data_IF_479289358266
#
_entry.id   IF_479289358266
#
_cell.length_a   1.000
_cell.length_b   1.000
_cell.length_c   1.000
_cell.angle_alpha   90.00
_cell.angle_beta   90.00
_cell.angle_gamma   90.00
#
_symmetry.space_group_name_H-M   'P 1'
#
loop_
_entity.id
_entity.type
_entity.pdbx_description
1 polymer ?
2 non-polymer ?
3 water ?
#
# COMPACT_ATOMS: atom_id res chain seq x y z
N UNK A 9 23.28 4.02 6.75
CA UNK A 9 24.25 3.90 5.62
C UNK A 9 24.25 2.42 5.20
N UNK A 10 24.60 2.11 3.97
CA UNK A 10 24.56 0.73 3.45
C UNK A 10 25.95 0.23 3.09
N UNK A 11 26.15 -1.07 3.18
CA UNK A 11 27.39 -1.72 2.68
C UNK A 11 26.91 -2.69 1.61
N UNK A 12 27.42 -2.54 0.39
CA UNK A 12 27.08 -3.42 -0.76
C UNK A 12 28.38 -4.10 -1.18
N UNK A 13 28.41 -5.42 -1.18
CA UNK A 13 29.60 -6.20 -1.55
C UNK A 13 29.17 -7.55 -2.12
N UNK A 14 30.13 -8.39 -2.49
CA UNK A 14 29.85 -9.78 -2.89
C UNK A 14 30.59 -10.68 -1.90
N UNK A 15 30.01 -11.81 -1.54
CA UNK A 15 30.63 -12.76 -0.60
C UNK A 15 31.59 -13.67 -1.40
N UNK A 16 32.12 -14.71 -0.76
CA UNK A 16 33.11 -15.63 -1.37
C UNK A 16 32.46 -16.44 -2.49
N UNK A 17 31.14 -16.58 -2.48
CA UNK A 17 30.37 -17.32 -3.52
C UNK A 17 29.96 -16.34 -4.65
N UNK A 18 30.40 -15.10 -4.60
CA UNK A 18 30.07 -14.09 -5.65
C UNK A 18 28.68 -13.50 -5.49
N UNK A 19 27.99 -13.82 -4.40
CA UNK A 19 26.58 -13.39 -4.16
C UNK A 19 26.57 -11.99 -3.55
N UNK A 20 25.72 -11.13 -4.06
CA UNK A 20 25.56 -9.75 -3.53
C UNK A 20 25.08 -9.82 -2.08
N UNK A 21 25.72 -9.05 -1.21
CA UNK A 21 25.31 -8.91 0.20
C UNK A 21 25.06 -7.41 0.44
N UNK A 22 23.91 -7.05 0.98
CA UNK A 22 23.59 -5.65 1.36
C UNK A 22 23.26 -5.68 2.86
N UNK A 23 24.04 -4.96 3.66
CA UNK A 23 23.77 -4.87 5.12
C UNK A 23 23.66 -6.27 5.72
N UNK A 24 24.61 -7.15 5.38
CA UNK A 24 24.70 -8.51 5.96
C UNK A 24 23.74 -9.52 5.34
N UNK A 25 22.84 -9.11 4.45
CA UNK A 25 21.82 -10.01 3.88
C UNK A 25 22.24 -10.41 2.47
N UNK A 26 22.24 -11.71 2.18
CA UNK A 26 22.63 -12.25 0.86
C UNK A 26 21.43 -12.23 -0.07
N UNK A 27 21.65 -11.92 -1.34
CA UNK A 27 20.61 -11.87 -2.39
C UNK A 27 21.09 -12.76 -3.54
N UNK A 28 21.00 -14.10 -3.41
CA UNK A 28 21.52 -15.00 -4.44
C UNK A 28 20.79 -14.95 -5.80
N UNK A 29 19.60 -14.35 -5.85
CA UNK A 29 18.81 -14.23 -7.10
C UNK A 29 19.23 -12.98 -7.87
N UNK A 30 20.03 -12.10 -7.29
CA UNK A 30 20.37 -10.80 -7.89
C UNK A 30 21.60 -10.86 -8.79
N UNK A 31 21.54 -10.19 -9.93
CA UNK A 31 22.69 -10.05 -10.84
C UNK A 31 23.49 -8.82 -10.39
N UNK A 32 22.83 -7.68 -10.21
CA UNK A 32 23.48 -6.41 -9.81
C UNK A 32 22.55 -5.63 -8.87
N UNK A 33 23.12 -4.82 -8.01
CA UNK A 33 22.33 -3.87 -7.21
C UNK A 33 22.04 -2.67 -8.11
N UNK A 34 20.82 -2.18 -8.13
CA UNK A 34 20.44 -0.95 -8.89
C UNK A 34 20.45 0.24 -7.92
N UNK A 35 19.76 0.13 -6.80
CA UNK A 35 19.63 1.23 -5.84
C UNK A 35 19.39 0.71 -4.43
N UNK A 36 20.06 1.28 -3.46
CA UNK A 36 19.84 0.97 -2.04
C UNK A 36 18.58 1.70 -1.55
N UNK A 37 18.07 1.29 -0.40
CA UNK A 37 16.88 1.93 0.20
C UNK A 37 17.12 3.44 0.32
N UNK A 38 18.28 3.85 0.81
CA UNK A 38 18.56 5.29 1.06
C UNK A 38 18.44 6.07 -0.27
N UNK A 39 19.04 5.56 -1.32
CA UNK A 39 19.01 6.21 -2.66
C UNK A 39 17.54 6.27 -3.15
N UNK A 40 16.81 5.17 -2.98
CA UNK A 40 15.38 5.08 -3.44
C UNK A 40 14.55 6.14 -2.69
N UNK A 41 14.66 6.15 -1.38
CA UNK A 41 13.83 7.05 -0.54
C UNK A 41 14.15 8.53 -0.88
N UNK A 42 15.43 8.86 -1.02
CA UNK A 42 15.85 10.26 -1.37
C UNK A 42 15.24 10.63 -2.72
N UNK A 43 15.25 9.71 -3.68
CA UNK A 43 14.74 9.95 -5.06
C UNK A 43 13.21 10.17 -5.02
N UNK A 44 12.50 9.39 -4.22
CA UNK A 44 11.01 9.50 -4.12
C UNK A 44 10.68 10.84 -3.47
N UNK A 45 11.39 11.20 -2.40
CA UNK A 45 11.12 12.46 -1.65
C UNK A 45 11.39 13.66 -2.57
N UNK A 46 12.45 13.58 -3.38
CA UNK A 46 12.79 14.66 -4.33
C UNK A 46 11.62 14.84 -5.33
N UNK A 47 11.07 13.74 -5.85
CA UNK A 47 9.94 13.80 -6.83
C UNK A 47 8.68 14.28 -6.10
N UNK A 48 8.48 13.90 -4.85
CA UNK A 48 7.31 14.36 -4.06
C UNK A 48 7.33 15.90 -4.00
N UNK A 49 8.50 16.47 -3.79
CA UNK A 49 8.64 17.95 -3.73
C UNK A 49 8.25 18.56 -5.09
N UNK A 50 8.67 17.94 -6.18
CA UNK A 50 8.34 18.39 -7.56
C UNK A 50 6.83 18.30 -7.77
N UNK A 51 6.21 17.21 -7.35
CA UNK A 51 4.74 17.00 -7.54
C UNK A 51 3.99 18.06 -6.72
N UNK A 52 4.40 18.28 -5.47
CA UNK A 52 3.72 19.26 -4.59
C UNK A 52 3.89 20.68 -5.19
N UNK A 53 5.10 21.00 -5.66
CA UNK A 53 5.39 22.33 -6.26
C UNK A 53 4.54 22.53 -7.52
N UNK A 54 4.31 21.48 -8.30
CA UNK A 54 3.56 21.58 -9.56
C UNK A 54 2.06 21.75 -9.30
N UNK A 55 1.48 20.98 -8.39
CA UNK A 55 0.00 20.94 -8.17
C UNK A 55 -0.50 21.96 -7.13
N UNK A 56 0.33 22.31 -6.16
CA UNK A 56 -0.09 23.20 -5.04
C UNK A 56 -0.83 24.45 -5.57
N UNK A 57 -0.31 25.19 -6.56
CA UNK A 57 -0.99 26.43 -7.01
C UNK A 57 -2.19 26.25 -7.93
N UNK A 58 -2.53 25.03 -8.33
CA UNK A 58 -3.57 24.79 -9.35
C UNK A 58 -4.97 24.71 -8.74
N UNK A 59 -5.99 24.94 -9.56
CA UNK A 59 -7.40 24.86 -9.19
C UNK A 59 -8.06 23.83 -10.12
N UNK A 60 -9.21 23.30 -9.73
CA UNK A 60 -9.96 22.34 -10.58
C UNK A 60 -11.41 22.34 -10.13
N UNK A 61 -12.21 21.41 -10.64
CA UNK A 61 -13.67 21.41 -10.36
C UNK A 61 -13.98 21.34 -8.86
N UNK A 62 -14.88 22.17 -8.40
CA UNK A 62 -15.30 22.23 -6.98
C UNK A 62 -16.48 21.27 -6.79
N UNK A 63 -16.25 20.11 -6.18
CA UNK A 63 -17.32 19.13 -5.87
C UNK A 63 -17.72 19.25 -4.39
N UNK A 64 -16.96 19.97 -3.59
CA UNK A 64 -17.25 20.20 -2.14
C UNK A 64 -18.39 21.23 -2.02
N UNK A 65 -18.26 22.37 -2.69
CA UNK A 65 -19.30 23.42 -2.67
C UNK A 65 -20.21 23.33 -3.89
N UNK A 66 -20.24 22.18 -4.59
CA UNK A 66 -20.99 22.04 -5.86
C UNK A 66 -20.81 23.30 -6.69
N UNK A 67 -19.63 23.94 -6.62
CA UNK A 67 -19.39 25.25 -7.24
C UNK A 67 -18.68 25.11 -8.56
N UNK A 68 -17.92 26.11 -8.98
CA UNK A 68 -17.28 26.05 -10.30
C UNK A 68 -15.91 25.44 -10.15
N UNK A 69 -14.93 26.28 -9.89
CA UNK A 69 -13.52 25.84 -9.75
C UNK A 69 -13.01 26.35 -8.40
N UNK A 70 -12.10 25.62 -7.80
CA UNK A 70 -11.54 25.98 -6.48
C UNK A 70 -10.14 25.40 -6.37
N UNK A 71 -9.27 25.96 -5.53
CA UNK A 71 -7.92 25.46 -5.38
C UNK A 71 -7.83 24.01 -4.90
N UNK A 72 -6.76 23.34 -5.30
CA UNK A 72 -6.48 21.98 -4.75
C UNK A 72 -6.42 22.18 -3.24
N UNK A 73 -7.19 21.41 -2.49
CA UNK A 73 -7.35 21.54 -1.04
C UNK A 73 -7.87 20.24 -0.45
N UNK A 74 -7.99 20.15 0.86
CA UNK A 74 -8.61 18.97 1.49
C UNK A 74 -10.07 18.89 1.06
N UNK A 75 -10.73 19.99 0.74
CA UNK A 75 -12.13 19.98 0.21
C UNK A 75 -12.14 19.39 -1.22
N UNK A 76 -11.17 19.76 -2.06
CA UNK A 76 -11.05 19.31 -3.47
C UNK A 76 -9.62 18.80 -3.69
N UNK A 77 -9.28 17.59 -3.18
CA UNK A 77 -7.89 17.15 -3.27
C UNK A 77 -7.40 16.70 -4.65
N UNK A 78 -6.10 16.69 -4.84
CA UNK A 78 -5.51 16.05 -6.04
C UNK A 78 -5.99 14.59 -6.03
N UNK A 79 -6.37 14.05 -7.17
CA UNK A 79 -6.83 12.65 -7.30
C UNK A 79 -5.64 11.80 -7.74
N UNK A 80 -5.24 10.82 -6.93
CA UNK A 80 -4.13 9.90 -7.26
C UNK A 80 -4.74 8.51 -7.52
N UNK A 81 -4.42 7.93 -8.66
CA UNK A 81 -4.82 6.54 -8.99
C UNK A 81 -3.54 5.72 -8.94
N UNK A 82 -3.43 4.81 -7.98
CA UNK A 82 -2.27 3.91 -7.79
C UNK A 82 -2.54 2.60 -8.55
N UNK A 83 -1.56 2.10 -9.27
CA UNK A 83 -1.71 0.88 -10.11
C UNK A 83 -1.23 -0.34 -9.32
N UNK A 84 -2.16 -1.21 -8.92
CA UNK A 84 -1.85 -2.44 -8.17
C UNK A 84 -1.31 -3.51 -9.13
N UNK A 85 -0.54 -4.46 -8.61
CA UNK A 85 -0.07 -4.55 -7.20
C UNK A 85 1.29 -3.88 -7.04
N UNK A 86 2.07 -3.76 -8.11
CA UNK A 86 3.48 -3.32 -8.03
C UNK A 86 3.72 -1.96 -7.39
N UNK A 87 2.77 -1.06 -7.41
CA UNK A 87 2.99 0.33 -6.91
C UNK A 87 2.57 0.55 -5.46
N UNK A 88 2.06 -0.46 -4.72
CA UNK A 88 1.44 -0.19 -3.39
C UNK A 88 2.48 0.27 -2.35
N UNK A 89 3.70 -0.27 -2.38
CA UNK A 89 4.78 0.10 -1.39
C UNK A 89 5.27 1.50 -1.76
N UNK A 90 5.56 1.71 -3.04
CA UNK A 90 5.96 3.04 -3.58
C UNK A 90 4.90 4.08 -3.20
N UNK A 91 3.63 3.74 -3.39
CA UNK A 91 2.49 4.67 -3.12
C UNK A 91 2.48 5.00 -1.61
N UNK A 92 2.61 3.99 -0.74
CA UNK A 92 2.57 4.18 0.73
C UNK A 92 3.67 5.19 1.12
N UNK A 93 4.86 5.06 0.54
CA UNK A 93 6.00 5.96 0.85
C UNK A 93 5.76 7.36 0.22
N UNK A 94 5.33 7.38 -1.03
CA UNK A 94 5.14 8.65 -1.77
C UNK A 94 4.07 9.50 -1.08
N UNK A 95 2.95 8.93 -0.64
CA UNK A 95 1.84 9.75 -0.06
C UNK A 95 2.35 10.41 1.23
N UNK A 96 3.22 9.73 1.97
CA UNK A 96 3.73 10.28 3.25
C UNK A 96 4.66 11.46 2.93
N UNK A 97 5.46 11.36 1.87
CA UNK A 97 6.32 12.50 1.42
C UNK A 97 5.44 13.65 0.86
N UNK A 98 4.38 13.33 0.12
CA UNK A 98 3.45 14.36 -0.40
C UNK A 98 2.82 15.09 0.80
N UNK A 99 2.45 14.35 1.85
CA UNK A 99 1.92 14.97 3.09
C UNK A 99 2.97 15.86 3.74
N UNK A 100 4.22 15.41 3.80
CA UNK A 100 5.33 16.23 4.35
C UNK A 100 5.38 17.59 3.65
N UNK A 101 5.20 17.61 2.33
CA UNK A 101 5.23 18.86 1.52
C UNK A 101 3.86 19.54 1.48
N UNK A 102 2.85 19.04 2.20
CA UNK A 102 1.55 19.72 2.37
C UNK A 102 0.62 19.67 1.16
N UNK A 103 0.77 18.67 0.29
CA UNK A 103 -0.07 18.56 -0.93
C UNK A 103 -1.36 17.82 -0.57
N UNK A 104 -2.54 18.45 -0.64
CA UNK A 104 -3.79 17.76 -0.39
C UNK A 104 -4.05 16.72 -1.50
N UNK A 105 -4.31 15.46 -1.13
CA UNK A 105 -4.52 14.38 -2.11
C UNK A 105 -5.34 13.22 -1.53
N UNK A 106 -5.92 12.42 -2.40
CA UNK A 106 -6.65 11.18 -2.01
C UNK A 106 -6.20 10.11 -3.00
N UNK A 107 -6.23 8.85 -2.59
CA UNK A 107 -5.73 7.72 -3.42
C UNK A 107 -6.80 6.68 -3.67
N UNK A 108 -7.01 6.27 -4.91
CA UNK A 108 -7.83 5.08 -5.24
C UNK A 108 -6.90 4.15 -6.02
N UNK A 109 -7.36 2.96 -6.33
CA UNK A 109 -6.54 1.93 -7.00
C UNK A 109 -7.21 1.33 -8.21
N UNK A 110 -6.41 1.00 -9.22
CA UNK A 110 -6.89 0.19 -10.35
C UNK A 110 -5.86 -0.91 -10.54
N UNK A 111 -6.22 -1.98 -11.23
CA UNK A 111 -5.26 -3.04 -11.57
C UNK A 111 -5.51 -3.45 -13.02
N UNK A 112 -4.45 -3.64 -13.79
CA UNK A 112 -4.54 -4.14 -15.18
C UNK A 112 -3.64 -5.36 -15.30
N UNK A 113 -3.84 -6.12 -16.35
CA UNK A 113 -3.01 -7.31 -16.64
C UNK A 113 -3.03 -7.53 -18.14
N UNK A 114 -2.13 -8.35 -18.65
CA UNK A 114 -2.03 -8.66 -20.09
C UNK A 114 -2.38 -10.13 -20.32
N UNK A 115 -2.97 -10.45 -21.45
CA UNK A 115 -3.26 -11.86 -21.86
C UNK A 115 -2.55 -12.07 -23.21
N UNK A 122 0.55 -10.03 -26.42
CA UNK A 122 0.09 -9.42 -25.16
C UNK A 122 -1.00 -8.37 -25.44
N UNK A 123 -2.19 -8.52 -24.87
CA UNK A 123 -3.32 -7.57 -25.00
C UNK A 123 -3.71 -7.17 -23.58
N UNK A 124 -4.16 -5.95 -23.35
CA UNK A 124 -4.40 -5.41 -21.98
C UNK A 124 -5.86 -5.60 -21.55
N UNK A 125 -6.09 -5.85 -20.27
CA UNK A 125 -7.45 -5.96 -19.69
C UNK A 125 -7.45 -5.42 -18.27
N UNK A 126 -8.53 -4.76 -17.88
CA UNK A 126 -8.70 -4.24 -16.50
C UNK A 126 -9.00 -5.39 -15.54
N UNK A 127 -8.27 -5.56 -14.47
CA UNK A 127 -8.55 -6.60 -13.44
C UNK A 127 -9.41 -6.00 -12.33
N UNK A 128 -9.15 -4.75 -11.96
CA UNK A 128 -9.88 -4.05 -10.88
C UNK A 128 -10.07 -2.61 -11.29
N UNK A 129 -11.30 -2.11 -11.21
CA UNK A 129 -11.65 -0.73 -11.62
C UNK A 129 -11.47 0.22 -10.42
N UNK A 130 -11.26 1.49 -10.67
CA UNK A 130 -11.25 2.50 -9.59
C UNK A 130 -12.69 2.60 -9.06
N UNK A 131 -12.88 3.10 -7.85
CA UNK A 131 -14.22 3.28 -7.25
C UNK A 131 -14.58 4.77 -7.18
N UNK A 132 -13.65 5.69 -7.46
CA UNK A 132 -13.96 7.14 -7.51
C UNK A 132 -14.87 7.37 -8.72
N UNK A 133 -15.91 8.20 -8.59
CA UNK A 133 -16.95 8.41 -9.63
C UNK A 133 -17.11 9.87 -10.02
N UNK A 134 -16.37 10.80 -9.43
CA UNK A 134 -16.52 12.26 -9.68
C UNK A 134 -15.17 12.86 -10.07
N UNK A 135 -14.54 12.39 -11.15
CA UNK A 135 -13.20 12.85 -11.57
C UNK A 135 -13.29 13.83 -12.76
N UNK A 136 -14.48 14.07 -13.30
CA UNK A 136 -14.63 15.02 -14.42
C UNK A 136 -14.10 16.40 -13.97
N UNK A 137 -13.18 16.99 -14.72
CA UNK A 137 -12.68 18.35 -14.43
C UNK A 137 -11.71 18.38 -13.25
N UNK A 138 -11.20 17.22 -12.86
CA UNK A 138 -10.25 17.11 -11.75
C UNK A 138 -8.83 16.84 -12.27
N UNK A 139 -7.83 17.32 -11.55
CA UNK A 139 -6.43 16.94 -11.81
C UNK A 139 -6.25 15.50 -11.32
N UNK A 140 -5.73 14.63 -12.16
CA UNK A 140 -5.53 13.19 -11.83
C UNK A 140 -4.06 12.84 -12.07
N UNK A 141 -3.44 12.17 -11.10
CA UNK A 141 -2.05 11.71 -11.18
C UNK A 141 -2.04 10.19 -11.04
N UNK A 142 -1.43 9.49 -11.98
CA UNK A 142 -1.28 8.02 -11.94
C UNK A 142 0.05 7.72 -11.23
N UNK A 143 0.07 6.85 -10.23
CA UNK A 143 1.33 6.36 -9.60
C UNK A 143 1.53 4.92 -10.10
N UNK A 144 2.63 4.65 -10.78
CA UNK A 144 2.92 3.33 -11.38
C UNK A 144 4.35 2.92 -11.01
N UNK A 145 4.62 1.63 -10.97
CA UNK A 145 5.94 1.09 -10.56
C UNK A 145 7.01 1.37 -11.63
N UNK A 146 6.75 1.02 -12.87
CA UNK A 146 7.78 1.13 -13.94
C UNK A 146 7.16 1.32 -15.32
N UNK A 147 7.85 2.08 -16.17
CA UNK A 147 7.50 2.18 -17.61
C UNK A 147 8.61 1.38 -18.32
N UNK A 148 8.25 0.37 -19.09
CA UNK A 148 9.21 -0.49 -19.82
C UNK A 148 8.87 -0.30 -21.31
N UNK A 149 8.02 -1.12 -21.91
CA UNK A 149 7.56 -0.95 -23.31
C UNK A 149 6.65 0.29 -23.43
N UNK A 150 5.93 0.64 -22.37
CA UNK A 150 4.97 1.76 -22.36
C UNK A 150 3.53 1.31 -22.66
N UNK A 151 3.32 0.06 -23.01
CA UNK A 151 1.97 -0.43 -23.44
C UNK A 151 0.99 -0.38 -22.26
N UNK A 152 1.42 -0.76 -21.06
CA UNK A 152 0.53 -0.81 -19.87
C UNK A 152 0.03 0.62 -19.60
N UNK A 153 0.92 1.59 -19.53
CA UNK A 153 0.54 2.99 -19.19
C UNK A 153 -0.27 3.64 -20.33
N UNK A 154 0.06 3.35 -21.58
CA UNK A 154 -0.74 3.89 -22.72
C UNK A 154 -2.19 3.41 -22.54
N UNK A 155 -2.38 2.13 -22.21
CA UNK A 155 -3.73 1.55 -22.00
C UNK A 155 -4.44 2.23 -20.81
N UNK A 156 -3.75 2.38 -19.69
CA UNK A 156 -4.34 3.01 -18.47
C UNK A 156 -4.70 4.48 -18.76
N UNK A 157 -3.80 5.22 -19.39
CA UNK A 157 -4.02 6.65 -19.68
C UNK A 157 -5.22 6.81 -20.63
N UNK A 158 -5.30 5.98 -21.66
CA UNK A 158 -6.39 6.11 -22.65
C UNK A 158 -7.72 5.80 -21.94
N UNK A 159 -7.72 4.82 -21.06
CA UNK A 159 -8.95 4.36 -20.36
C UNK A 159 -9.40 5.43 -19.35
N UNK A 160 -8.51 5.92 -18.52
CA UNK A 160 -8.85 6.94 -17.49
C UNK A 160 -9.33 8.20 -18.22
N UNK A 161 -8.67 8.57 -19.30
CA UNK A 161 -9.01 9.81 -20.04
C UNK A 161 -10.44 9.70 -20.59
N UNK A 162 -10.76 8.59 -21.23
CA UNK A 162 -12.09 8.47 -21.90
C UNK A 162 -13.20 8.23 -20.88
N UNK A 163 -12.93 7.53 -19.78
CA UNK A 163 -13.99 7.13 -18.80
C UNK A 163 -14.19 8.19 -17.72
N UNK A 164 -13.17 8.94 -17.33
CA UNK A 164 -13.22 9.93 -16.22
C UNK A 164 -13.16 11.38 -16.74
N UNK A 165 -12.65 11.60 -17.93
CA UNK A 165 -12.59 12.96 -18.55
C UNK A 165 -11.99 13.95 -17.54
N UNK A 166 -10.78 13.69 -17.02
CA UNK A 166 -10.16 14.61 -16.09
C UNK A 166 -9.70 15.92 -16.73
N UNK A 167 -9.52 16.97 -15.94
CA UNK A 167 -9.00 18.27 -16.41
C UNK A 167 -7.59 18.03 -16.97
N UNK A 168 -6.75 17.34 -16.19
CA UNK A 168 -5.38 16.97 -16.62
C UNK A 168 -5.06 15.57 -16.11
N UNK A 169 -4.20 14.86 -16.82
CA UNK A 169 -3.82 13.47 -16.48
C UNK A 169 -2.31 13.36 -16.65
N UNK A 170 -1.60 13.07 -15.56
CA UNK A 170 -0.14 12.94 -15.56
C UNK A 170 0.23 11.60 -14.93
N UNK A 171 1.49 11.21 -15.11
CA UNK A 171 2.00 9.91 -14.62
C UNK A 171 3.28 10.13 -13.84
N UNK A 172 3.38 9.52 -12.68
CA UNK A 172 4.65 9.48 -11.90
C UNK A 172 5.03 8.00 -11.81
N UNK A 173 6.23 7.62 -12.25
CA UNK A 173 6.73 6.24 -12.12
C UNK A 173 7.89 6.21 -11.10
N UNK A 174 7.98 5.13 -10.36
CA UNK A 174 9.14 4.90 -9.48
C UNK A 174 10.35 4.73 -10.40
N UNK A 175 10.19 3.90 -11.44
CA UNK A 175 11.30 3.55 -12.33
C UNK A 175 11.00 3.79 -13.80
N UNK A 176 12.02 4.21 -14.53
CA UNK A 176 11.97 4.33 -16.01
C UNK A 176 13.05 3.38 -16.52
N UNK A 177 12.68 2.43 -17.38
CA UNK A 177 13.63 1.55 -18.09
C UNK A 177 13.69 2.14 -19.50
N UNK A 178 14.60 3.07 -19.81
CA UNK A 178 14.53 3.81 -21.10
C UNK A 178 14.59 2.94 -22.36
N UNK A 179 15.42 1.91 -22.35
CA UNK A 179 15.65 1.09 -23.56
C UNK A 179 14.53 0.11 -23.87
N UNK A 180 13.59 -0.06 -22.94
CA UNK A 180 12.46 -0.97 -23.17
C UNK A 180 11.37 -0.38 -24.03
N UNK A 181 11.37 0.91 -24.33
CA UNK A 181 10.19 1.56 -25.00
C UNK A 181 9.87 0.98 -26.38
N UNK A 182 8.61 0.67 -26.61
CA UNK A 182 8.10 0.19 -27.93
C UNK A 182 6.98 1.15 -28.39
N UNK A 183 6.34 1.88 -27.49
CA UNK A 183 5.32 2.91 -27.83
C UNK A 183 5.71 4.19 -27.09
N UNK A 184 5.36 5.34 -27.66
CA UNK A 184 5.68 6.66 -27.06
C UNK A 184 5.02 6.74 -25.69
N UNK A 185 5.79 6.96 -24.64
CA UNK A 185 5.29 7.07 -23.26
C UNK A 185 6.41 7.62 -22.38
N UNK A 186 6.43 8.90 -22.05
CA UNK A 186 7.44 9.45 -21.12
C UNK A 186 6.66 10.01 -19.92
N UNK A 187 6.71 9.33 -18.76
CA UNK A 187 6.06 9.86 -17.56
C UNK A 187 6.50 11.29 -17.22
N UNK A 188 5.59 12.07 -16.66
CA UNK A 188 5.85 13.48 -16.28
C UNK A 188 6.84 13.52 -15.13
N UNK A 189 6.80 12.52 -14.24
CA UNK A 189 7.67 12.44 -13.06
C UNK A 189 8.33 11.05 -13.02
N UNK A 190 9.64 10.98 -12.80
CA UNK A 190 10.41 9.71 -12.73
C UNK A 190 11.34 9.78 -11.52
N UNK A 191 11.24 8.84 -10.60
CA UNK A 191 12.08 8.82 -9.39
C UNK A 191 13.47 8.27 -9.74
N UNK A 192 13.54 7.16 -10.45
CA UNK A 192 14.81 6.44 -10.69
C UNK A 192 14.87 5.95 -12.14
N UNK A 193 16.07 5.82 -12.70
CA UNK A 193 16.28 5.22 -14.03
C UNK A 193 16.94 3.87 -13.74
N UNK A 194 16.49 2.80 -14.36
CA UNK A 194 17.02 1.43 -14.13
C UNK A 194 17.67 0.93 -15.42
N UNK A 195 18.57 -0.05 -15.34
CA UNK A 195 19.12 -0.65 -16.54
C UNK A 195 18.06 -1.43 -17.33
N UNK A 196 18.36 -1.78 -18.57
CA UNK A 196 17.44 -2.51 -19.48
C UNK A 196 17.52 -3.98 -19.12
N UNK A 197 17.05 -4.31 -17.93
CA UNK A 197 17.12 -5.66 -17.36
C UNK A 197 15.87 -5.84 -16.49
N UNK A 198 15.55 -7.06 -16.16
CA UNK A 198 14.40 -7.36 -15.28
C UNK A 198 14.78 -6.98 -13.84
N UNK A 199 14.04 -6.06 -13.24
CA UNK A 199 14.33 -5.57 -11.86
C UNK A 199 13.43 -6.27 -10.83
N UNK A 200 13.93 -6.40 -9.60
CA UNK A 200 13.20 -7.03 -8.47
C UNK A 200 13.46 -6.16 -7.23
N UNK A 201 12.60 -6.27 -6.25
CA UNK A 201 12.74 -5.52 -4.99
C UNK A 201 11.83 -4.31 -4.93
N UNK A 202 11.50 -3.86 -3.75
CA UNK A 202 10.71 -2.61 -3.53
C UNK A 202 9.49 -2.59 -4.43
N UNK A 203 8.68 -3.64 -4.36
CA UNK A 203 7.45 -3.76 -5.17
C UNK A 203 7.63 -4.62 -6.38
N UNK A 204 8.84 -4.74 -6.91
CA UNK A 204 9.13 -5.50 -8.15
C UNK A 204 9.24 -6.98 -7.78
N UNK A 205 8.54 -7.83 -8.51
CA UNK A 205 8.40 -9.26 -8.13
C UNK A 205 8.80 -10.29 -9.16
N UNK A 206 8.97 -11.53 -8.72
CA UNK A 206 9.02 -12.75 -9.56
C UNK A 206 7.92 -13.64 -8.93
N UNK A 207 6.74 -13.73 -9.53
CA UNK A 207 5.58 -14.49 -8.97
C UNK A 207 5.34 -14.07 -7.52
N UNK A 208 5.27 -12.77 -7.25
CA UNK A 208 4.98 -12.16 -5.91
C UNK A 208 6.14 -12.30 -4.92
N UNK A 209 7.22 -12.99 -5.27
CA UNK A 209 8.41 -13.04 -4.40
C UNK A 209 9.26 -11.78 -4.60
N UNK A 210 9.98 -11.35 -3.57
CA UNK A 210 11.01 -10.26 -3.64
C UNK A 210 10.42 -8.85 -3.51
N UNK A 211 9.10 -8.69 -3.45
CA UNK A 211 8.49 -7.34 -3.38
C UNK A 211 8.92 -6.63 -2.09
N UNK A 212 9.17 -7.38 -1.01
CA UNK A 212 9.45 -6.82 0.35
C UNK A 212 10.90 -6.32 0.51
N UNK A 213 11.76 -6.53 -0.48
CA UNK A 213 13.17 -6.09 -0.36
C UNK A 213 13.16 -4.56 -0.31
N UNK A 214 14.09 -4.00 0.45
CA UNK A 214 14.18 -2.52 0.64
C UNK A 214 15.03 -1.91 -0.47
N UNK A 215 15.69 -2.73 -1.26
CA UNK A 215 16.59 -2.29 -2.35
C UNK A 215 16.09 -2.85 -3.68
N UNK A 216 16.51 -2.26 -4.79
CA UNK A 216 16.15 -2.73 -6.15
C UNK A 216 17.39 -3.40 -6.75
N UNK A 217 17.21 -4.57 -7.33
CA UNK A 217 18.28 -5.34 -7.99
C UNK A 217 17.87 -5.76 -9.39
N UNK A 218 18.83 -6.13 -10.23
CA UNK A 218 18.52 -6.80 -11.50
C UNK A 218 18.46 -8.28 -11.17
N UNK A 219 17.68 -9.06 -11.91
CA UNK A 219 17.47 -10.51 -11.64
C UNK A 219 18.45 -11.36 -12.47
N UNK A 220 19.06 -12.35 -11.87
CA UNK A 220 19.89 -13.31 -12.64
C UNK A 220 18.92 -13.95 -13.65
N UNK A 221 19.27 -14.05 -14.94
CA UNK A 221 18.27 -14.53 -15.91
C UNK A 221 17.70 -15.95 -15.65
N UNK A 222 18.47 -16.86 -15.06
CA UNK A 222 17.97 -18.22 -14.77
C UNK A 222 16.94 -18.29 -13.64
N UNK A 223 16.78 -17.21 -12.86
CA UNK A 223 15.87 -17.18 -11.66
C UNK A 223 14.43 -16.79 -12.05
N UNK A 224 14.19 -16.38 -13.27
CA UNK A 224 12.86 -15.84 -13.68
C UNK A 224 11.76 -16.92 -13.62
N UNK A 225 12.09 -18.20 -13.77
CA UNK A 225 11.10 -19.31 -13.78
C UNK A 225 11.30 -20.20 -12.56
N UNK A 226 11.83 -19.67 -11.47
CA UNK A 226 12.12 -20.46 -10.26
C UNK A 226 10.79 -20.87 -9.60
N UNK A 227 9.72 -20.09 -9.73
CA UNK A 227 8.42 -20.32 -9.03
C UNK A 227 7.30 -20.46 -10.04
N UNK A 228 7.21 -21.56 -10.80
CA UNK A 228 6.22 -21.66 -11.86
C UNK A 228 4.76 -21.94 -11.39
N UNK A 229 4.57 -22.42 -10.17
CA UNK A 229 3.22 -22.78 -9.67
C UNK A 229 2.41 -21.50 -9.42
N UNK A 230 1.18 -21.44 -9.92
CA UNK A 230 0.26 -20.31 -9.67
C UNK A 230 -0.06 -20.25 -8.19
N UNK A 231 -0.24 -19.06 -7.64
CA UNK A 231 -0.54 -18.86 -6.20
C UNK A 231 -2.05 -18.97 -5.98
N UNK B 9 13.13 11.47 18.52
CA UNK B 9 12.37 12.39 19.40
C UNK B 9 11.51 13.31 18.51
N UNK B 10 10.20 13.25 18.66
CA UNK B 10 9.27 14.14 17.96
C UNK B 10 8.99 15.31 18.91
N UNK B 11 8.71 16.48 18.38
CA UNK B 11 8.35 17.68 19.18
C UNK B 11 6.82 17.80 19.10
N UNK B 12 6.13 17.66 20.21
CA UNK B 12 4.65 17.75 20.27
C UNK B 12 4.32 19.01 21.06
N UNK B 13 3.55 19.92 20.48
CA UNK B 13 3.22 21.22 21.09
C UNK B 13 1.82 21.64 20.67
N UNK B 14 1.39 22.79 21.14
CA UNK B 14 0.11 23.38 20.70
C UNK B 14 0.40 24.83 20.31
N UNK B 15 -0.23 25.32 19.27
CA UNK B 15 -0.05 26.73 18.84
C UNK B 15 -1.08 27.62 19.55
N UNK B 16 -1.06 28.91 19.23
CA UNK B 16 -1.94 29.91 19.90
C UNK B 16 -3.43 29.65 19.59
N UNK B 17 -3.75 28.92 18.52
CA UNK B 17 -5.15 28.54 18.18
C UNK B 17 -5.55 27.25 18.95
N UNK B 18 -4.68 26.71 19.78
CA UNK B 18 -4.96 25.47 20.57
C UNK B 18 -4.80 24.22 19.73
N UNK B 19 -4.23 24.32 18.55
CA UNK B 19 -4.11 23.19 17.58
C UNK B 19 -2.83 22.40 17.88
N UNK B 20 -2.91 21.08 17.81
CA UNK B 20 -1.74 20.18 18.03
C UNK B 20 -0.74 20.40 16.89
N UNK B 21 0.53 20.51 17.25
CA UNK B 21 1.64 20.65 16.27
C UNK B 21 2.62 19.52 16.56
N UNK B 22 2.96 18.73 15.55
CA UNK B 22 3.98 17.65 15.66
C UNK B 22 5.07 17.97 14.63
N UNK B 23 6.30 18.18 15.10
CA UNK B 23 7.45 18.52 14.21
C UNK B 23 7.11 19.71 13.31
N UNK B 24 6.46 20.73 13.86
CA UNK B 24 6.18 21.99 13.13
C UNK B 24 4.91 21.96 12.31
N UNK B 25 4.29 20.79 12.14
CA UNK B 25 3.07 20.62 11.32
C UNK B 25 1.83 20.69 12.20
N UNK B 26 0.86 21.52 11.82
CA UNK B 26 -0.40 21.69 12.56
C UNK B 26 -1.42 20.64 12.13
N UNK B 27 -2.22 20.15 13.07
CA UNK B 27 -3.30 19.17 12.82
C UNK B 27 -4.63 19.72 13.38
N UNK B 28 -5.25 20.70 12.71
CA UNK B 28 -6.47 21.35 13.26
C UNK B 28 -7.68 20.40 13.38
N UNK B 29 -7.66 19.27 12.70
CA UNK B 29 -8.76 18.26 12.73
C UNK B 29 -8.60 17.31 13.92
N UNK B 30 -7.45 17.35 14.60
CA UNK B 30 -7.14 16.36 15.66
C UNK B 30 -7.57 16.86 17.05
N UNK B 31 -8.07 15.94 17.88
CA UNK B 31 -8.41 16.24 19.28
C UNK B 31 -7.15 15.97 20.11
N UNK B 32 -6.57 14.77 19.96
CA UNK B 32 -5.36 14.38 20.71
C UNK B 32 -4.45 13.48 19.89
N UNK B 33 -3.18 13.47 20.25
CA UNK B 33 -2.20 12.54 19.65
C UNK B 33 -2.36 11.18 20.32
N UNK B 34 -2.35 10.10 19.53
CA UNK B 34 -2.42 8.71 20.05
C UNK B 34 -1.01 8.13 20.00
N UNK B 35 -0.36 8.21 18.84
CA UNK B 35 0.97 7.61 18.66
C UNK B 35 1.79 8.34 17.59
N UNK B 36 3.05 8.59 17.89
CA UNK B 36 3.99 9.20 16.94
C UNK B 36 4.46 8.11 15.97
N UNK B 37 5.03 8.54 14.88
CA UNK B 37 5.58 7.62 13.86
C UNK B 37 6.60 6.67 14.51
N UNK B 38 7.46 7.19 15.37
CA UNK B 38 8.53 6.39 15.99
C UNK B 38 7.90 5.25 16.80
N UNK B 39 6.84 5.55 17.55
CA UNK B 39 6.16 4.56 18.41
C UNK B 39 5.45 3.54 17.50
N UNK B 40 4.77 4.02 16.48
CA UNK B 40 4.01 3.12 15.55
C UNK B 40 4.99 2.14 14.91
N UNK B 41 6.10 2.64 14.39
CA UNK B 41 7.04 1.79 13.60
C UNK B 41 7.68 0.74 14.54
N UNK B 42 8.06 1.15 15.75
CA UNK B 42 8.63 0.22 16.75
C UNK B 42 7.62 -0.89 17.05
N UNK B 43 6.34 -0.54 17.16
CA UNK B 43 5.26 -1.50 17.50
C UNK B 43 5.03 -2.49 16.35
N UNK B 44 5.08 -2.00 15.12
CA UNK B 44 4.84 -2.87 13.92
C UNK B 44 6.03 -3.84 13.81
N UNK B 45 7.24 -3.32 13.97
CA UNK B 45 8.46 -4.16 13.86
C UNK B 45 8.46 -5.26 14.94
N UNK B 46 8.03 -4.92 16.15
CA UNK B 46 7.93 -5.92 17.25
C UNK B 46 6.97 -7.05 16.84
N UNK B 47 5.81 -6.70 16.29
CA UNK B 47 4.78 -7.70 15.86
C UNK B 47 5.34 -8.49 14.66
N UNK B 48 6.07 -7.86 13.76
CA UNK B 48 6.70 -8.56 12.61
C UNK B 48 7.60 -9.69 13.14
N UNK B 49 8.38 -9.40 14.18
CA UNK B 49 9.28 -10.42 14.80
C UNK B 49 8.41 -11.55 15.36
N UNK B 50 7.33 -11.24 16.06
CA UNK B 50 6.38 -12.25 16.60
C UNK B 50 5.81 -13.11 15.45
N UNK B 51 5.41 -12.51 14.34
CA UNK B 51 4.80 -13.22 13.17
C UNK B 51 5.85 -14.14 12.55
N UNK B 52 7.05 -13.63 12.30
CA UNK B 52 8.15 -14.43 11.71
C UNK B 52 8.48 -15.61 12.64
N UNK B 53 8.57 -15.35 13.94
CA UNK B 53 8.93 -16.41 14.93
C UNK B 53 7.84 -17.48 14.97
N UNK B 54 6.59 -17.08 14.82
CA UNK B 54 5.45 -18.01 14.88
C UNK B 54 5.36 -18.87 13.62
N UNK B 55 5.53 -18.28 12.43
CA UNK B 55 5.27 -19.00 11.15
C UNK B 55 6.48 -19.76 10.59
N UNK B 56 7.68 -19.26 10.77
CA UNK B 56 8.88 -19.91 10.16
C UNK B 56 8.97 -21.40 10.55
N UNK B 57 8.59 -21.84 11.76
CA UNK B 57 8.60 -23.29 12.09
C UNK B 57 7.51 -24.14 11.43
N UNK B 58 6.53 -23.54 10.77
CA UNK B 58 5.33 -24.29 10.31
C UNK B 58 5.48 -24.84 8.90
N UNK B 59 4.64 -25.81 8.58
CA UNK B 59 4.60 -26.48 7.28
C UNK B 59 3.17 -26.42 6.77
N UNK B 60 2.97 -26.57 5.47
CA UNK B 60 1.63 -26.54 4.85
C UNK B 60 1.69 -27.20 3.47
N UNK B 61 0.61 -27.14 2.71
CA UNK B 61 0.51 -27.89 1.45
C UNK B 61 1.62 -27.47 0.48
N UNK B 62 2.30 -28.44 -0.11
CA UNK B 62 3.37 -28.20 -1.11
C UNK B 62 2.72 -28.05 -2.47
N UNK B 63 2.72 -26.85 -3.04
CA UNK B 63 2.21 -26.60 -4.41
C UNK B 63 3.40 -26.42 -5.35
N UNK B 64 4.61 -26.28 -4.83
CA UNK B 64 5.81 -26.07 -5.67
C UNK B 64 6.24 -27.42 -6.28
N UNK B 65 6.40 -28.44 -5.46
CA UNK B 65 6.84 -29.78 -5.91
C UNK B 65 5.68 -30.76 -6.04
N UNK B 66 4.50 -30.42 -5.56
CA UNK B 66 3.31 -31.32 -5.59
C UNK B 66 3.56 -32.55 -4.73
N UNK B 67 4.36 -32.40 -3.68
CA UNK B 67 4.43 -33.35 -2.57
C UNK B 67 3.26 -33.13 -1.64
N UNK B 68 3.38 -33.54 -0.39
CA UNK B 68 2.27 -33.44 0.57
C UNK B 68 2.41 -32.15 1.36
N UNK B 69 3.21 -32.14 2.44
CA UNK B 69 3.40 -30.95 3.29
C UNK B 69 4.87 -30.56 3.25
N UNK B 70 5.16 -29.29 3.38
CA UNK B 70 6.54 -28.78 3.32
C UNK B 70 6.63 -27.50 4.14
N UNK B 71 7.84 -27.14 4.61
CA UNK B 71 7.98 -25.96 5.44
C UNK B 71 7.65 -24.68 4.69
N UNK B 72 7.18 -23.69 5.42
CA UNK B 72 7.02 -22.34 4.82
C UNK B 72 8.39 -21.99 4.23
N UNK B 73 8.42 -21.53 3.00
CA UNK B 73 9.66 -21.25 2.25
C UNK B 73 9.33 -20.34 1.08
N UNK B 74 10.34 -19.87 0.37
CA UNK B 74 10.09 -19.08 -0.85
C UNK B 74 9.33 -19.96 -1.87
N UNK B 75 9.55 -21.27 -1.88
CA UNK B 75 8.77 -22.20 -2.77
C UNK B 75 7.30 -22.25 -2.33
N UNK B 76 7.02 -22.29 -1.02
CA UNK B 76 5.66 -22.39 -0.42
C UNK B 76 5.52 -21.29 0.63
N UNK B 77 5.36 -20.02 0.23
CA UNK B 77 5.37 -18.95 1.22
C UNK B 77 4.10 -18.80 2.05
N UNK B 78 4.21 -18.11 3.17
CA UNK B 78 3.01 -17.72 3.93
C UNK B 78 2.15 -16.88 2.98
N UNK B 79 0.86 -17.08 3.01
CA UNK B 79 -0.09 -16.31 2.18
C UNK B 79 -0.63 -15.19 3.07
N UNK B 80 -0.42 -13.94 2.67
CA UNK B 80 -0.96 -12.76 3.38
C UNK B 80 -2.06 -12.15 2.52
N UNK B 81 -3.24 -11.93 3.10
CA UNK B 81 -4.36 -11.23 2.42
C UNK B 81 -4.48 -9.86 3.11
N UNK B 82 -4.23 -8.79 2.38
CA UNK B 82 -4.31 -7.39 2.88
C UNK B 82 -5.67 -6.82 2.49
N UNK B 83 -6.32 -6.15 3.43
CA UNK B 83 -7.69 -5.60 3.22
C UNK B 83 -7.57 -4.15 2.69
N UNK B 84 -7.92 -3.95 1.43
CA UNK B 84 -7.90 -2.61 0.81
C UNK B 84 -9.24 -1.89 1.11
N UNK B 85 -9.23 -0.56 1.12
CA UNK B 85 -8.02 0.33 0.96
C UNK B 85 -7.35 0.60 2.29
N UNK B 86 -8.00 0.31 3.42
CA UNK B 86 -7.51 0.76 4.73
C UNK B 86 -6.14 0.27 5.17
N UNK B 87 -5.72 -0.92 4.78
CA UNK B 87 -4.47 -1.53 5.31
C UNK B 87 -3.24 -1.34 4.40
N UNK B 88 -3.32 -0.61 3.31
CA UNK B 88 -2.20 -0.65 2.31
C UNK B 88 -0.88 -0.05 2.86
N UNK B 89 -0.96 1.01 3.65
CA UNK B 89 0.26 1.68 4.22
C UNK B 89 0.84 0.75 5.30
N UNK B 90 -0.01 0.28 6.19
CA UNK B 90 0.39 -0.69 7.24
C UNK B 90 1.03 -1.91 6.59
N UNK B 91 0.41 -2.43 5.53
CA UNK B 91 0.90 -3.65 4.83
C UNK B 91 2.30 -3.36 4.24
N UNK B 92 2.47 -2.21 3.57
CA UNK B 92 3.76 -1.84 2.93
C UNK B 92 4.87 -1.86 3.99
N UNK B 93 4.58 -1.33 5.18
CA UNK B 93 5.59 -1.28 6.27
C UNK B 93 5.81 -2.67 6.86
N UNK B 94 4.73 -3.37 7.11
CA UNK B 94 4.79 -4.70 7.78
C UNK B 94 5.60 -5.68 6.91
N UNK B 95 5.36 -5.72 5.61
CA UNK B 95 6.01 -6.75 4.73
C UNK B 95 7.53 -6.52 4.72
N UNK B 96 7.96 -5.27 4.75
CA UNK B 96 9.41 -4.95 4.79
C UNK B 96 10.01 -5.42 6.13
N UNK B 97 9.30 -5.27 7.25
CA UNK B 97 9.79 -5.81 8.55
C UNK B 97 9.78 -7.35 8.52
N UNK B 98 8.77 -7.96 7.91
CA UNK B 98 8.70 -9.44 7.82
C UNK B 98 9.89 -9.93 6.99
N UNK B 99 10.25 -9.21 5.93
CA UNK B 99 11.44 -9.54 5.11
C UNK B 99 12.71 -9.40 5.97
N UNK B 100 12.82 -8.36 6.77
CA UNK B 100 13.97 -8.18 7.70
C UNK B 100 14.16 -9.41 8.60
N UNK B 101 13.07 -10.01 9.06
CA UNK B 101 13.09 -11.18 9.97
C UNK B 101 13.09 -12.51 9.18
N UNK B 102 13.22 -12.46 7.85
CA UNK B 102 13.39 -13.66 7.03
C UNK B 102 12.17 -14.55 6.91
N UNK B 103 10.98 -13.97 6.96
CA UNK B 103 9.72 -14.75 6.81
C UNK B 103 9.36 -14.82 5.32
N UNK B 104 9.37 -16.00 4.68
CA UNK B 104 8.92 -16.13 3.29
C UNK B 104 7.41 -15.89 3.20
N UNK B 105 7.00 -14.92 2.38
CA UNK B 105 5.57 -14.55 2.28
C UNK B 105 5.25 -13.90 0.93
N UNK B 106 3.98 -13.94 0.57
CA UNK B 106 3.46 -13.25 -0.65
C UNK B 106 2.17 -12.55 -0.21
N UNK B 107 1.78 -11.49 -0.90
CA UNK B 107 0.61 -10.68 -0.51
C UNK B 107 -0.40 -10.60 -1.65
N UNK B 108 -1.67 -10.83 -1.37
CA UNK B 108 -2.78 -10.58 -2.31
C UNK B 108 -3.71 -9.61 -1.59
N UNK B 109 -4.63 -9.01 -2.31
CA UNK B 109 -5.54 -8.00 -1.73
C UNK B 109 -7.01 -8.40 -1.88
N UNK B 110 -7.82 -8.11 -0.87
CA UNK B 110 -9.29 -8.20 -0.95
C UNK B 110 -9.71 -6.74 -0.74
N UNK B 111 -10.72 -6.23 -1.45
CA UNK B 111 -11.20 -4.85 -1.25
C UNK B 111 -12.62 -4.89 -0.72
N UNK B 112 -12.86 -4.26 0.42
CA UNK B 112 -14.21 -4.16 1.04
C UNK B 112 -14.54 -2.67 1.15
N UNK B 113 -15.81 -2.30 1.03
CA UNK B 113 -16.25 -0.89 1.18
C UNK B 113 -17.46 -0.82 2.08
N UNK B 114 -17.65 0.32 2.76
CA UNK B 114 -18.82 0.58 3.65
C UNK B 114 -19.58 1.74 3.02
N UNK B 115 -20.91 1.65 2.93
CA UNK B 115 -21.74 2.70 2.29
C UNK B 115 -22.77 3.22 3.29
N UNK B 116 -23.06 4.51 3.27
CA UNK B 116 -24.14 5.09 4.10
C UNK B 116 -25.45 4.67 3.40
N UNK B 117 -26.42 4.16 4.15
CA UNK B 117 -27.66 3.63 3.56
C UNK B 117 -28.90 4.06 4.33
N UNK B 118 -30.04 3.45 4.03
CA UNK B 118 -31.34 3.79 4.65
C UNK B 118 -31.56 2.89 5.87
N UNK B 119 -30.75 1.84 6.04
CA UNK B 119 -30.88 0.87 7.17
C UNK B 119 -30.19 1.42 8.42
N UNK B 120 -30.19 0.67 9.53
CA UNK B 120 -29.69 1.10 10.86
C UNK B 120 -28.16 1.26 10.89
N UNK B 121 -27.41 0.54 10.06
CA UNK B 121 -25.91 0.55 10.06
C UNK B 121 -25.38 0.76 8.63
N UNK B 122 -24.16 1.28 8.48
CA UNK B 122 -23.52 1.43 7.14
C UNK B 122 -23.37 0.00 6.60
N UNK B 123 -23.50 -0.19 5.30
CA UNK B 123 -23.57 -1.54 4.68
C UNK B 123 -22.26 -1.89 3.97
N UNK B 124 -21.82 -3.13 4.08
CA UNK B 124 -20.53 -3.61 3.49
C UNK B 124 -20.76 -4.33 2.16
N UNK B 125 -19.83 -4.14 1.24
CA UNK B 125 -19.82 -4.87 -0.03
C UNK B 125 -18.39 -5.33 -0.30
N UNK B 126 -18.22 -6.49 -0.91
CA UNK B 126 -16.89 -6.92 -1.40
C UNK B 126 -16.78 -6.30 -2.79
N UNK B 127 -15.78 -5.49 -3.04
CA UNK B 127 -15.56 -4.79 -4.33
C UNK B 127 -14.54 -5.54 -5.19
N UNK B 128 -13.53 -6.14 -4.58
CA UNK B 128 -12.46 -6.84 -5.32
C UNK B 128 -12.13 -8.15 -4.61
N UNK B 129 -12.14 -9.24 -5.35
CA UNK B 129 -11.86 -10.57 -4.84
C UNK B 129 -10.35 -10.79 -4.87
N UNK B 130 -9.85 -11.74 -4.10
CA UNK B 130 -8.45 -12.18 -4.19
C UNK B 130 -8.22 -12.77 -5.59
N UNK B 131 -7.02 -12.70 -6.13
CA UNK B 131 -6.65 -13.34 -7.42
C UNK B 131 -5.99 -14.70 -7.16
N UNK B 132 -5.45 -14.93 -5.96
CA UNK B 132 -4.79 -16.20 -5.59
C UNK B 132 -5.84 -17.32 -5.63
N UNK B 133 -5.50 -18.48 -6.17
CA UNK B 133 -6.46 -19.60 -6.37
C UNK B 133 -5.96 -20.94 -5.82
N UNK B 134 -4.86 -20.97 -5.06
CA UNK B 134 -4.27 -22.22 -4.54
C UNK B 134 -3.97 -22.05 -3.03
N UNK B 135 -4.95 -21.60 -2.26
CA UNK B 135 -4.80 -21.38 -0.79
C UNK B 135 -5.24 -22.61 0.03
N UNK B 136 -5.81 -23.64 -0.60
CA UNK B 136 -6.24 -24.86 0.11
C UNK B 136 -5.05 -25.42 0.90
N UNK B 137 -5.20 -25.60 2.20
CA UNK B 137 -4.16 -26.25 3.03
C UNK B 137 -2.97 -25.34 3.26
N UNK B 138 -3.13 -24.06 2.99
CA UNK B 138 -2.07 -23.06 3.22
C UNK B 138 -2.32 -22.29 4.51
N UNK B 139 -1.25 -21.85 5.16
CA UNK B 139 -1.35 -20.92 6.29
C UNK B 139 -1.65 -19.56 5.66
N UNK B 140 -2.72 -18.91 6.12
CA UNK B 140 -3.15 -17.59 5.61
C UNK B 140 -3.22 -16.60 6.77
N UNK B 141 -2.68 -15.40 6.57
CA UNK B 141 -2.68 -14.34 7.59
C UNK B 141 -3.38 -13.13 6.96
N UNK B 142 -4.38 -12.59 7.63
CA UNK B 142 -5.08 -11.37 7.17
C UNK B 142 -4.40 -10.16 7.80
N UNK B 143 -4.07 -9.13 7.02
CA UNK B 143 -3.56 -7.85 7.57
C UNK B 143 -4.71 -6.83 7.45
N UNK B 144 -5.13 -6.26 8.58
CA UNK B 144 -6.27 -5.31 8.63
C UNK B 144 -5.87 -4.09 9.46
N UNK B 145 -6.51 -2.96 9.23
CA UNK B 145 -6.16 -1.69 9.90
C UNK B 145 -6.59 -1.67 11.38
N UNK B 146 -7.84 -2.00 11.66
CA UNK B 146 -8.37 -1.88 13.04
C UNK B 146 -9.53 -2.83 13.29
N UNK B 147 -9.63 -3.35 14.51
CA UNK B 147 -10.80 -4.13 14.95
C UNK B 147 -11.51 -3.21 15.95
N UNK B 148 -12.78 -2.89 15.71
CA UNK B 148 -13.58 -1.97 16.54
C UNK B 148 -14.79 -2.80 17.01
N UNK B 149 -15.86 -2.84 16.23
CA UNK B 149 -17.05 -3.71 16.53
C UNK B 149 -16.70 -5.19 16.33
N UNK B 150 -15.83 -5.51 15.37
CA UNK B 150 -15.45 -6.89 15.04
C UNK B 150 -16.25 -7.43 13.85
N UNK B 151 -17.26 -6.70 13.41
CA UNK B 151 -18.21 -7.20 12.36
C UNK B 151 -17.48 -7.32 11.01
N UNK B 152 -16.62 -6.38 10.67
CA UNK B 152 -15.93 -6.39 9.35
C UNK B 152 -15.04 -7.64 9.29
N UNK B 153 -14.28 -7.89 10.35
CA UNK B 153 -13.32 -9.03 10.33
C UNK B 153 -14.09 -10.37 10.36
N UNK B 154 -15.21 -10.44 11.08
CA UNK B 154 -16.02 -11.69 11.10
C UNK B 154 -16.50 -11.98 9.67
N UNK B 155 -16.90 -10.96 8.93
CA UNK B 155 -17.36 -11.10 7.51
C UNK B 155 -16.20 -11.59 6.66
N UNK B 156 -15.03 -10.96 6.79
CA UNK B 156 -13.84 -11.30 5.95
C UNK B 156 -13.39 -12.73 6.26
N UNK B 157 -13.28 -13.11 7.52
CA UNK B 157 -12.77 -14.43 7.93
C UNK B 157 -13.68 -15.52 7.35
N UNK B 158 -14.99 -15.35 7.52
CA UNK B 158 -15.96 -16.37 7.05
C UNK B 158 -15.79 -16.57 5.55
N UNK B 159 -15.73 -15.47 4.81
CA UNK B 159 -15.58 -15.50 3.34
C UNK B 159 -14.29 -16.23 2.94
N UNK B 160 -13.16 -15.82 3.51
CA UNK B 160 -11.83 -16.40 3.15
C UNK B 160 -11.85 -17.90 3.48
N UNK B 161 -12.39 -18.27 4.62
CA UNK B 161 -12.38 -19.69 5.05
C UNK B 161 -13.22 -20.52 4.06
N UNK B 162 -14.41 -20.05 3.72
CA UNK B 162 -15.35 -20.85 2.88
C UNK B 162 -14.82 -20.97 1.45
N UNK B 163 -14.18 -19.95 0.95
CA UNK B 163 -13.75 -19.94 -0.47
C UNK B 163 -12.36 -20.58 -0.64
N UNK B 164 -11.49 -20.51 0.36
CA UNK B 164 -10.08 -20.96 0.23
C UNK B 164 -9.71 -22.20 1.04
N UNK B 165 -10.49 -22.59 2.04
CA UNK B 165 -10.21 -23.78 2.88
C UNK B 165 -8.73 -23.76 3.35
N UNK B 166 -8.25 -22.68 4.00
CA UNK B 166 -6.87 -22.65 4.44
C UNK B 166 -6.59 -23.64 5.58
N UNK B 167 -5.34 -24.03 5.75
CA UNK B 167 -4.90 -24.90 6.86
C UNK B 167 -5.20 -24.15 8.15
N UNK B 168 -4.75 -22.89 8.22
CA UNK B 168 -5.01 -22.01 9.38
C UNK B 168 -5.27 -20.59 8.86
N UNK B 169 -6.08 -19.83 9.58
CA UNK B 169 -6.44 -18.45 9.19
C UNK B 169 -6.27 -17.58 10.45
N UNK B 170 -5.33 -16.65 10.43
CA UNK B 170 -5.07 -15.73 11.57
C UNK B 170 -5.20 -14.29 11.10
N UNK B 171 -5.28 -13.37 12.05
CA UNK B 171 -5.46 -11.93 11.77
C UNK B 171 -4.43 -11.12 12.53
N UNK B 172 -3.79 -10.19 11.86
CA UNK B 172 -2.90 -9.20 12.49
C UNK B 172 -3.54 -7.83 12.22
N UNK B 173 -3.83 -7.06 13.26
CA UNK B 173 -4.35 -5.68 13.10
C UNK B 173 -3.29 -4.68 13.54
N UNK B 174 -3.25 -3.54 12.89
CA UNK B 174 -2.40 -2.43 13.35
C UNK B 174 -2.99 -1.97 14.70
N UNK B 175 -4.30 -1.81 14.79
CA UNK B 175 -4.95 -1.22 15.98
C UNK B 175 -6.09 -2.08 16.53
N UNK B 176 -6.20 -2.12 17.84
CA UNK B 176 -7.31 -2.76 18.56
C UNK B 176 -8.00 -1.66 19.37
N UNK B 177 -9.29 -1.42 19.14
CA UNK B 177 -10.12 -0.53 19.99
C UNK B 177 -10.96 -1.49 20.84
N UNK B 178 -10.49 -1.92 22.03
CA UNK B 178 -11.19 -2.98 22.77
C UNK B 178 -12.61 -2.60 23.24
N UNK B 179 -12.85 -1.33 23.49
CA UNK B 179 -14.14 -0.87 24.04
C UNK B 179 -15.23 -0.72 23.00
N UNK B 180 -14.93 -0.92 21.72
CA UNK B 180 -15.93 -0.86 20.65
C UNK B 180 -16.55 -2.21 20.28
N UNK B 181 -16.14 -3.32 20.88
CA UNK B 181 -16.59 -4.67 20.42
C UNK B 181 -18.11 -4.85 20.50
N UNK B 182 -18.72 -5.42 19.46
CA UNK B 182 -20.15 -5.79 19.44
C UNK B 182 -20.28 -7.31 19.19
N UNK B 183 -19.27 -7.97 18.63
CA UNK B 183 -19.26 -9.43 18.30
C UNK B 183 -17.89 -9.97 18.74
N UNK B 184 -17.77 -11.27 19.01
CA UNK B 184 -16.50 -11.88 19.45
C UNK B 184 -15.50 -11.77 18.27
N UNK B 185 -14.35 -11.15 18.50
CA UNK B 185 -13.29 -11.02 17.48
C UNK B 185 -12.01 -10.59 18.20
N UNK B 186 -11.07 -11.50 18.43
CA UNK B 186 -9.78 -11.20 19.07
C UNK B 186 -8.68 -11.51 18.05
N UNK B 187 -8.05 -10.50 17.43
CA UNK B 187 -6.96 -10.78 16.53
C UNK B 187 -5.81 -11.53 17.21
N UNK B 188 -5.10 -12.33 16.44
CA UNK B 188 -3.96 -13.13 16.94
C UNK B 188 -2.76 -12.22 17.21
N UNK B 189 -2.59 -11.14 16.44
CA UNK B 189 -1.46 -10.19 16.55
C UNK B 189 -2.04 -8.77 16.56
N UNK B 190 -1.57 -7.93 17.47
CA UNK B 190 -2.07 -6.53 17.65
C UNK B 190 -0.84 -5.65 17.84
N UNK B 191 -0.66 -4.66 16.98
CA UNK B 191 0.51 -3.76 17.06
C UNK B 191 0.31 -2.76 18.20
N UNK B 192 -0.85 -2.11 18.23
CA UNK B 192 -1.12 -1.08 19.27
C UNK B 192 -2.60 -1.02 19.65
N UNK B 193 -2.86 -0.46 20.82
CA UNK B 193 -4.22 -0.29 21.36
C UNK B 193 -4.55 1.19 21.23
N UNK B 194 -5.77 1.51 20.81
CA UNK B 194 -6.20 2.92 20.61
C UNK B 194 -7.30 3.24 21.60
N UNK B 195 -7.49 4.53 21.92
CA UNK B 195 -8.58 4.94 22.79
C UNK B 195 -9.93 4.71 22.10
N UNK B 196 -11.02 4.81 22.87
CA UNK B 196 -12.39 4.57 22.36
C UNK B 196 -12.84 5.86 21.67
N UNK B 197 -12.16 6.22 20.60
CA UNK B 197 -12.41 7.46 19.84
C UNK B 197 -12.17 7.15 18.37
N UNK B 198 -12.68 7.99 17.50
CA UNK B 198 -12.46 7.84 16.05
C UNK B 198 -11.02 8.25 15.79
N UNK B 199 -10.20 7.33 15.27
CA UNK B 199 -8.76 7.63 15.00
C UNK B 199 -8.54 8.00 13.54
N UNK B 200 -7.54 8.80 13.27
CA UNK B 200 -7.17 9.26 11.90
C UNK B 200 -5.65 9.22 11.80
N UNK B 201 -5.13 9.21 10.59
CA UNK B 201 -3.68 9.18 10.39
C UNK B 201 -3.16 7.78 10.15
N UNK B 202 -1.98 7.68 9.56
CA UNK B 202 -1.32 6.38 9.27
C UNK B 202 -2.35 5.37 8.73
N UNK B 203 -2.98 5.70 7.60
CA UNK B 203 -3.94 4.82 6.91
C UNK B 203 -5.39 5.10 7.31
N UNK B 204 -5.62 5.69 8.47
CA UNK B 204 -6.98 5.93 9.01
C UNK B 204 -7.54 7.20 8.37
N UNK B 205 -8.73 7.10 7.81
CA UNK B 205 -9.28 8.19 6.98
C UNK B 205 -10.59 8.83 7.43
N UNK B 206 -10.87 10.02 6.89
CA UNK B 206 -12.21 10.63 6.87
C UNK B 206 -12.45 10.88 5.36
N UNK B 207 -13.25 10.05 4.71
CA UNK B 207 -13.51 10.15 3.24
C UNK B 207 -12.18 10.25 2.48
N UNK B 208 -11.23 9.36 2.77
CA UNK B 208 -9.89 9.24 2.10
C UNK B 208 -8.89 10.34 2.51
N UNK B 209 -9.31 11.31 3.31
CA UNK B 209 -8.39 12.36 3.83
C UNK B 209 -7.66 11.84 5.08
N UNK B 210 -6.44 12.33 5.35
CA UNK B 210 -5.66 12.08 6.60
C UNK B 210 -4.88 10.75 6.58
N UNK B 211 -4.99 9.94 5.54
CA UNK B 211 -4.32 8.61 5.51
C UNK B 211 -2.80 8.80 5.52
N UNK B 212 -2.30 9.89 4.95
CA UNK B 212 -0.83 10.10 4.74
C UNK B 212 -0.10 10.60 5.99
N UNK B 213 -0.82 10.91 7.06
CA UNK B 213 -0.18 11.38 8.31
C UNK B 213 0.75 10.27 8.84
N UNK B 214 1.92 10.63 9.36
CA UNK B 214 2.91 9.67 9.88
C UNK B 214 2.55 9.28 11.33
N UNK B 215 1.63 10.01 11.94
CA UNK B 215 1.17 9.78 13.32
C UNK B 215 -0.33 9.47 13.36
N UNK B 216 -0.79 8.87 14.45
CA UNK B 216 -2.23 8.57 14.67
C UNK B 216 -2.77 9.56 15.68
N UNK B 217 -3.92 10.13 15.40
CA UNK B 217 -4.59 11.11 16.27
C UNK B 217 -6.05 10.68 16.47
N UNK B 218 -6.72 11.25 17.45
CA UNK B 218 -8.18 11.12 17.59
C UNK B 218 -8.76 12.31 16.80
N UNK B 219 -9.94 12.13 16.21
CA UNK B 219 -10.61 13.17 15.39
C UNK B 219 -11.47 14.05 16.30
N UNK B 220 -11.45 15.36 16.09
CA UNK B 220 -12.36 16.25 16.84
C UNK B 220 -13.82 15.80 16.59
N UNK B 221 -14.66 15.78 17.63
CA UNK B 221 -16.05 15.33 17.50
C UNK B 221 -16.81 16.05 16.37
N UNK B 222 -17.55 15.30 15.55
CA UNK B 222 -18.40 15.86 14.47
C UNK B 222 -17.67 16.07 13.17
N UNK B 223 -16.35 15.94 13.14
CA UNK B 223 -15.53 16.25 11.92
C UNK B 223 -15.56 15.06 10.95
N UNK B 224 -16.19 13.95 11.30
CA UNK B 224 -16.29 12.77 10.42
C UNK B 224 -17.23 13.10 9.25
N UNK B 225 -17.98 14.21 9.32
CA UNK B 225 -18.93 14.66 8.26
C UNK B 225 -18.36 15.90 7.54
N UNK B 226 -17.08 16.22 7.70
CA UNK B 226 -16.42 17.43 7.13
C UNK B 226 -16.41 17.40 5.58
N UNK B 227 -16.31 16.23 4.97
CA UNK B 227 -16.18 16.05 3.49
C UNK B 227 -17.34 15.21 2.98
N UNK B 228 -18.57 15.76 2.88
CA UNK B 228 -19.72 14.96 2.50
C UNK B 228 -19.77 14.51 1.03
N UNK B 229 -19.10 15.22 0.14
CA UNK B 229 -19.20 14.94 -1.32
C UNK B 229 -18.54 13.59 -1.65
N UNK B 230 -19.20 12.78 -2.46
CA UNK B 230 -18.68 11.46 -2.86
C UNK B 230 -17.51 11.71 -3.84
N UNK B 231 -16.40 11.00 -3.67
CA UNK B 231 -15.22 11.14 -4.54
C UNK B 231 -15.47 10.37 -5.86
#
# INVERSE_FOLDING_TARGET
MISSQQAMVHVVSRNAEGVIVVDGKAYPMAEELVATESVIQRSIKAVAKQIADFYRPLSHRDTHGGGGVAPISDENPLIIISVLKGSYIFTADMVRYLGDYGLPHVVDFLRVASYRGTSSTNKMQLLAETQFKALRGKHVLILEDIVDSGKTLRYILDKVQREHQPATLKVCVLADKPGGRRVTMQPDFVCLTVPNKYVIGYGFEVNDRFRCFRHIFTLRPGEARRYPAHL
MISSQQAMVHVVSRNAEGVIVVDGKAYPMAEELVATESVIQRSIKAVAKQIADFYRPLSHRDTHGGGGVAPISDENPLIIISVLKGSYIFTADMVRYLGDYGLPHVVDFLRVASYRGTSSTNKMQLLAETQFKALRGKHVLILEDIVDSGKTLRYILDKVQREHQPATLKVCVLADKPGGRRVTMQPDFVCLTVPNKYVIGYGFEVNDRFRCFRHIFTLRPGEARRYPAHL
#
